data_IF_993662381779
#
_entry.id   IF_993662381779
#
_cell.length_a   1.000
_cell.length_b   1.000
_cell.length_c   1.000
_cell.angle_alpha   90.00
_cell.angle_beta   90.00
_cell.angle_gamma   90.00
#
_symmetry.space_group_name_H-M   'P 1'
#
loop_
_entity.id
_entity.type
_entity.pdbx_description
1 polymer ?
#
# COMPACT_ATOMS: atom_id res chain seq x y z
N UNK A 1 -31.49 -37.64 -41.40
CA UNK A 1 -31.97 -36.56 -40.27
C UNK A 1 -30.80 -35.27 -40.42
N UNK A 2 -31.66 -34.46 -40.82
CA UNK A 2 -30.31 -32.85 -40.71
C UNK A 2 -30.50 -32.47 -39.51
N UNK A 3 -29.65 -32.25 -39.43
CA UNK A 3 -29.34 -31.11 -37.75
C UNK A 3 -29.73 -29.84 -38.37
N UNK A 4 -31.13 -29.41 -37.61
CA UNK A 4 -31.52 -27.79 -37.88
C UNK A 4 -30.51 -26.50 -37.20
N UNK A 5 -29.29 -26.28 -37.64
CA UNK A 5 -28.80 -25.44 -36.68
C UNK A 5 -30.26 -24.65 -35.90
N UNK A 6 -29.44 -24.34 -34.63
CA UNK A 6 -30.11 -23.39 -33.65
C UNK A 6 -30.37 -22.19 -33.98
N UNK A 7 -30.74 -21.35 -34.47
CA UNK A 7 -31.24 -20.13 -34.99
C UNK A 7 -30.73 -19.23 -33.48
N UNK A 8 -29.83 -19.16 -33.45
CA UNK A 8 -29.29 -18.67 -31.52
C UNK A 8 -29.96 -16.75 -32.20
N UNK A 9 -30.89 -16.48 -31.56
CA UNK A 9 -31.37 -15.29 -31.27
C UNK A 9 -29.87 -14.26 -30.68
N UNK A 10 -30.07 -13.06 -31.61
CA UNK A 10 -29.54 -12.20 -31.40
C UNK A 10 -29.45 -11.71 -30.21
N UNK A 11 -28.53 -12.01 -29.04
CA UNK A 11 -28.85 -11.66 -27.49
C UNK A 11 -29.10 -9.70 -27.61
N UNK A 12 -30.14 -9.82 -26.67
CA UNK A 12 -30.89 -8.33 -26.30
C UNK A 12 -30.83 -8.09 -25.06
N UNK A 13 -31.17 -6.78 -24.94
CA UNK A 13 -31.21 -6.38 -23.41
C UNK A 13 -31.76 -7.18 -22.82
N UNK A 14 -33.10 -8.30 -22.53
CA UNK A 14 -33.42 -9.25 -22.19
C UNK A 14 -32.93 -10.18 -21.28
N UNK A 15 -31.63 -10.30 -22.01
CA UNK A 15 -30.76 -11.26 -21.84
C UNK A 15 -29.60 -11.06 -20.75
N UNK A 16 -29.28 -9.83 -20.62
CA UNK A 16 -28.58 -9.62 -19.50
C UNK A 16 -28.89 -10.00 -18.36
N UNK A 17 -27.57 -10.52 -17.63
CA UNK A 17 -27.80 -11.88 -16.25
C UNK A 17 -28.57 -10.80 -15.19
N UNK A 18 -29.14 -11.46 -14.32
CA UNK A 18 -30.24 -10.69 -13.16
C UNK A 18 -28.84 -10.07 -12.34
N UNK A 19 -29.15 -9.58 -11.09
CA UNK A 19 -28.70 -9.00 -9.95
C UNK A 19 -28.22 -10.43 -9.71
N UNK A 20 -27.13 -10.63 -9.09
CA UNK A 20 -26.59 -12.14 -8.56
C UNK A 20 -26.71 -13.08 -9.66
N UNK A 21 -26.60 -13.06 -10.71
CA UNK A 21 -27.09 -14.13 -11.66
C UNK A 21 -25.10 -14.65 -12.07
N UNK A 22 -24.26 -15.61 -12.73
CA UNK A 22 -23.29 -15.47 -13.02
C UNK A 22 -23.24 -14.95 -13.78
N UNK A 23 -22.14 -14.07 -13.89
CA UNK A 23 -21.92 -13.02 -15.48
C UNK A 23 -22.53 -11.75 -14.94
N UNK A 24 -23.02 -11.37 -13.95
CA UNK A 24 -23.84 -10.00 -13.80
C UNK A 24 -22.84 -9.62 -13.23
N UNK A 25 -22.57 -8.14 -13.33
CA UNK A 25 -21.93 -6.97 -12.42
C UNK A 25 -22.43 -7.43 -10.85
N UNK A 26 -21.00 -7.17 -9.96
CA UNK A 26 -21.42 -7.00 -8.07
C UNK A 26 -22.47 -5.70 -8.21
N UNK A 27 -22.93 -5.77 -7.43
CA UNK A 27 -24.31 -4.71 -7.00
C UNK A 27 -23.53 -3.78 -6.67
N UNK A 28 -23.02 -2.29 -7.93
CA UNK A 28 -22.52 -1.16 -7.27
C UNK A 28 -23.03 -0.39 -5.95
N UNK A 29 -22.69 0.07 -4.88
CA UNK A 29 -23.22 0.78 -3.71
C UNK A 29 -22.71 2.15 -4.10
N UNK A 30 -21.88 2.69 -5.00
CA UNK A 30 -21.14 3.94 -4.41
C UNK A 30 -19.68 4.13 -4.25
N UNK A 31 -19.06 2.50 -4.12
CA UNK A 31 -17.48 2.67 -3.81
C UNK A 31 -16.68 3.20 -4.78
N UNK A 32 -15.70 4.20 -4.19
CA UNK A 32 -15.06 5.11 -4.95
C UNK A 32 -14.10 4.16 -6.08
N UNK A 33 -13.36 3.22 -4.85
CA UNK A 33 -12.90 2.23 -5.79
C UNK A 33 -12.89 1.25 -6.99
N UNK A 34 -14.39 1.33 -7.01
CA UNK A 34 -14.79 0.14 -7.69
C UNK A 34 -15.92 0.50 -9.10
N UNK A 35 -15.69 2.07 -8.90
CA UNK A 35 -16.81 2.45 -9.86
C UNK A 35 -16.48 2.30 -11.49
N UNK A 36 -14.84 2.08 -11.56
CA UNK A 36 -14.17 2.18 -12.93
C UNK A 36 -14.20 0.91 -13.44
N UNK A 37 -14.25 -0.24 -12.74
CA UNK A 37 -14.00 -1.83 -12.88
C UNK A 37 -15.80 -1.99 -13.30
N UNK A 38 -16.62 -1.42 -12.53
CA UNK A 38 -18.16 -1.94 -12.57
C UNK A 38 -18.63 -1.15 -13.84
N UNK A 39 -18.20 0.27 -14.48
CA UNK A 39 -18.40 1.06 -15.41
C UNK A 39 -17.81 0.02 -16.94
N UNK A 40 -16.81 -0.53 -16.92
CA UNK A 40 -15.97 -1.42 -17.63
C UNK A 40 -16.58 -2.40 -17.77
N UNK A 41 -17.20 -3.57 -16.63
CA UNK A 41 -17.85 -4.52 -16.66
C UNK A 41 -19.58 -4.00 -17.39
N UNK A 42 -19.86 -3.35 -17.60
CA UNK A 42 -21.53 -2.75 -17.87
C UNK A 42 -21.37 -2.80 -19.37
N UNK A 43 -19.89 -1.98 -19.57
CA UNK A 43 -19.69 -1.95 -21.51
C UNK A 43 -19.23 -3.15 -21.78
N UNK A 44 -19.04 -4.31 -21.26
CA UNK A 44 -18.51 -5.44 -21.51
C UNK A 44 -19.50 -6.06 -21.65
N UNK A 45 -20.53 -6.32 -21.23
CA UNK A 45 -22.14 -6.65 -21.11
C UNK A 45 -22.75 -5.94 -22.27
N UNK A 46 -22.78 -4.83 -22.26
CA UNK A 46 -23.92 -4.24 -23.29
C UNK A 46 -22.93 -4.33 -24.57
N UNK A 47 -21.67 -4.62 -25.06
CA UNK A 47 -21.05 -5.25 -25.90
C UNK A 47 -21.62 -6.64 -26.35
N UNK A 48 -22.01 -7.46 -25.47
CA UNK A 48 -22.14 -8.86 -25.47
C UNK A 48 -23.45 -9.12 -25.46
N UNK A 49 -24.58 -7.67 -25.42
CA UNK A 49 -25.54 -8.26 -25.52
C UNK A 49 -26.07 -7.10 -26.38
N UNK A 50 -25.25 -6.36 -27.28
CA UNK A 50 -25.95 -5.65 -28.45
C UNK A 50 -26.75 -4.51 -28.35
N UNK A 51 -26.31 -3.73 -26.62
CA UNK A 51 -27.48 -2.49 -26.50
C UNK A 51 -26.87 -1.79 -26.94
N UNK A 52 -26.98 -0.98 -27.94
CA UNK A 52 -26.53 0.07 -28.80
C UNK A 52 -27.01 1.48 -28.38
N UNK A 53 -28.39 1.27 -27.97
CA UNK A 53 -29.24 2.89 -27.36
C UNK A 53 -28.46 2.99 -26.43
N UNK A 54 -29.02 4.62 -25.94
CA UNK A 54 -28.41 4.60 -24.52
C UNK A 54 -29.29 4.53 -23.49
N UNK A 55 -30.63 4.92 -23.84
CA UNK A 55 -31.22 4.78 -23.11
C UNK A 55 -31.87 3.71 -22.50
N UNK A 56 -31.64 2.40 -23.14
CA UNK A 56 -31.29 1.01 -22.96
C UNK A 56 -30.26 0.78 -21.71
N UNK A 57 -29.10 1.02 -22.19
CA UNK A 57 -27.54 1.22 -21.24
C UNK A 57 -28.22 1.63 -20.23
N UNK A 58 -28.66 2.73 -19.90
CA UNK A 58 -29.10 4.05 -18.57
C UNK A 58 -29.86 2.97 -18.21
N UNK A 59 -31.13 2.65 -18.34
CA UNK A 59 -32.19 1.26 -17.46
C UNK A 59 -30.72 0.11 -17.15
N UNK A 60 -30.93 -0.48 -17.98
CA UNK A 60 -29.79 -1.83 -17.61
C UNK A 60 -28.41 -1.38 -16.78
N UNK A 61 -27.82 -0.50 -16.72
CA UNK A 61 -27.20 -0.10 -15.36
C UNK A 61 -27.43 0.09 -14.33
N UNK A 62 -29.16 1.32 -14.54
CA UNK A 62 -30.14 1.10 -13.03
C UNK A 62 -30.50 -0.14 -12.23
N UNK A 63 -30.68 -1.09 -12.67
CA UNK A 63 -30.79 -2.63 -12.47
C UNK A 63 -29.53 -3.34 -11.52
N UNK A 64 -28.61 -2.86 -11.96
CA UNK A 64 -27.53 -3.15 -10.86
C UNK A 64 -26.73 -2.14 -10.06
N UNK A 65 -27.17 -1.16 -9.98
CA UNK A 65 -27.03 -0.12 -9.31
C UNK A 65 -27.52 0.02 -7.55
N UNK A 66 -27.33 -0.10 -6.31
CA UNK A 66 -27.89 0.57 -5.19
C UNK A 66 -28.97 1.30 -5.28
N UNK A 67 -30.09 1.25 -4.40
CA UNK A 67 -31.02 2.24 -4.18
C UNK A 67 -30.72 3.86 -4.20
N UNK A 68 -29.51 3.72 -2.99
CA UNK A 68 -29.04 5.14 -3.33
C UNK A 68 -28.37 5.91 -4.05
N UNK A 69 -27.32 4.65 -4.98
CA UNK A 69 -26.94 5.23 -6.18
C UNK A 69 -27.84 5.83 -7.17
N UNK A 70 -28.98 4.74 -7.42
CA UNK A 70 -30.27 5.24 -8.60
C UNK A 70 -30.81 6.55 -8.23
N UNK A 71 -30.97 6.75 -6.61
CA UNK A 71 -31.36 8.11 -6.32
C UNK A 71 -30.55 9.64 -6.61
N UNK A 72 -29.50 9.11 -6.51
CA UNK A 72 -28.19 9.91 -7.09
C UNK A 72 -27.94 10.45 -8.47
N UNK A 73 -28.31 9.16 -9.23
CA UNK A 73 -28.34 9.17 -11.17
C UNK A 73 -29.52 9.74 -11.01
N UNK A 74 -30.96 9.14 -10.77
CA UNK A 74 -32.09 10.10 -10.76
C UNK A 74 -32.26 11.70 -10.70
N UNK A 75 -31.21 12.06 -9.85
CA UNK A 75 -31.14 13.61 -9.98
C UNK A 75 -30.60 14.29 -10.75
N UNK A 76 -29.65 13.70 -11.81
CA UNK A 76 -28.73 14.14 -13.10
C UNK A 76 -29.82 13.84 -14.20
N UNK A 77 -29.32 15.42 -14.67
CA UNK A 77 -29.83 15.24 -16.08
C UNK A 77 -29.78 14.76 -17.15
N UNK A 78 -28.88 13.96 -17.32
CA UNK A 78 -28.18 12.79 -17.75
C UNK A 78 -28.80 11.31 -17.80
N UNK A 79 -29.36 11.51 -16.77
CA UNK A 79 -30.30 10.27 -16.55
C UNK A 79 -31.35 10.21 -16.85
N UNK A 80 -32.30 11.35 -17.05
CA UNK A 80 -33.69 12.43 -17.89
C UNK A 80 -33.37 12.02 -19.55
N UNK A 81 -32.48 12.95 -19.99
CA UNK A 81 -32.06 12.64 -20.86
C UNK A 81 -30.60 11.75 -21.08
N UNK A 82 -30.87 10.76 -22.19
CA UNK A 82 -30.20 9.58 -22.74
C UNK A 82 -28.88 9.92 -22.99
N UNK A 83 -28.03 10.24 -22.65
CA UNK A 83 -26.36 10.14 -22.86
C UNK A 83 -25.50 9.27 -22.26
N UNK A 84 -25.33 8.26 -22.58
CA UNK A 84 -23.87 7.23 -21.75
C UNK A 84 -23.24 7.61 -21.82
N UNK A 85 -22.26 8.55 -22.65
CA UNK A 85 -20.81 9.07 -22.53
C UNK A 85 -20.86 10.03 -21.10
N UNK A 86 -21.78 11.41 -21.24
CA UNK A 86 -22.08 12.04 -20.32
C UNK A 86 -21.97 11.68 -18.66
N UNK A 87 -23.02 10.77 -18.59
CA UNK A 87 -23.44 9.82 -17.48
C UNK A 87 -22.24 9.26 -17.10
N UNK A 88 -21.35 8.70 -17.66
CA UNK A 88 -20.21 7.93 -17.20
C UNK A 88 -18.98 9.26 -17.03
N UNK A 89 -18.68 9.34 -17.42
CA UNK A 89 -17.87 10.63 -16.80
C UNK A 89 -18.48 11.37 -15.73
N UNK A 90 -19.88 11.63 -15.84
CA UNK A 90 -20.61 12.46 -14.13
C UNK A 90 -20.53 11.59 -13.30
N UNK A 91 -20.66 10.30 -13.25
CA UNK A 91 -20.64 8.95 -12.14
C UNK A 91 -19.22 9.00 -11.81
N UNK A 92 -18.27 8.94 -12.74
CA UNK A 92 -16.38 8.83 -12.34
C UNK A 92 -16.06 9.72 -11.45
N UNK A 93 -16.55 11.27 -11.87
CA UNK A 93 -16.32 12.47 -11.55
C UNK A 93 -17.34 12.57 -9.54
N UNK A 94 -18.46 12.05 -9.98
CA UNK A 94 -19.55 12.44 -8.24
C UNK A 94 -19.04 11.41 -7.86
N UNK A 95 -18.50 10.27 -7.54
CA UNK A 95 -18.37 8.80 -6.84
C UNK A 95 -16.32 9.06 -6.47
N UNK A 96 -15.80 9.86 -7.05
CA UNK A 96 -14.47 10.02 -7.15
C UNK A 96 -13.56 8.99 -7.37
N UNK A 97 -13.66 8.62 -8.83
CA UNK A 97 -12.80 7.61 -9.47
C UNK A 97 -11.59 7.72 -9.23
N UNK A 98 -11.32 8.86 -9.01
CA UNK A 98 -9.60 9.37 -8.94
C UNK A 98 -9.03 9.06 -7.52
N UNK A 99 -10.23 8.31 -6.70
CA UNK A 99 -9.65 8.03 -5.08
C UNK A 99 -8.88 6.20 -5.58
N UNK A 100 -9.07 5.71 -6.95
CA UNK A 100 -8.75 4.83 -7.33
C UNK A 100 -7.47 4.57 -7.82
N UNK A 101 -6.98 5.82 -8.39
CA UNK A 101 -5.93 6.26 -9.19
C UNK A 101 -4.69 6.76 -7.94
N UNK A 102 -5.54 7.04 -6.50
CA UNK A 102 -4.60 7.22 -5.24
C UNK A 102 -4.73 6.16 -4.46
N UNK A 103 -5.55 5.01 -4.70
CA UNK A 103 -4.90 3.75 -4.00
C UNK A 103 -4.64 3.75 -2.50
N UNK A 104 -3.28 3.80 -2.80
CA UNK A 104 -1.76 3.30 -1.63
C UNK A 104 -1.09 4.96 -1.85
N UNK A 105 -0.77 5.50 -0.60
CA UNK A 105 0.30 6.64 -0.76
C UNK A 105 1.58 6.24 0.37
N UNK A 106 2.67 6.44 0.31
CA UNK A 106 3.83 6.50 0.68
C UNK A 106 4.06 6.35 2.02
N UNK A 107 2.90 7.15 2.94
CA UNK A 107 2.47 6.93 4.10
C UNK A 107 1.98 5.62 4.61
N UNK A 108 1.58 4.53 3.90
CA UNK A 108 0.63 3.66 4.07
C UNK A 108 1.62 2.47 3.84
N UNK A 109 2.66 2.66 2.98
CA UNK A 109 3.66 1.97 3.10
C UNK A 109 4.98 2.26 4.07
N UNK A 110 4.49 3.11 4.40
CA UNK A 110 5.34 3.12 5.98
C UNK A 110 4.96 2.69 6.77
N UNK A 111 3.70 3.23 7.24
CA UNK A 111 2.84 2.48 8.52
C UNK A 111 2.59 0.75 8.10
N UNK A 112 2.57 0.00 7.37
CA UNK A 112 2.86 -1.53 6.91
C UNK A 112 4.81 -1.35 7.28
N UNK A 113 5.20 -1.30 7.22
CA UNK A 113 6.75 -1.05 7.51
C UNK A 113 6.81 -1.41 8.67
N UNK A 114 6.43 -0.39 9.39
CA UNK A 114 6.47 -0.34 10.96
C UNK A 114 5.64 -1.27 11.65
N UNK A 115 4.75 -1.09 10.91
CA UNK A 115 3.84 -2.77 11.82
C UNK A 115 4.30 -3.78 11.65
N UNK A 116 4.63 -3.84 10.62
CA UNK A 116 5.74 -5.29 10.61
C UNK A 116 7.01 -5.63 11.23
N UNK A 117 8.05 -4.38 11.05
CA UNK A 117 9.29 -4.35 11.85
C UNK A 117 8.81 -4.49 13.07
N UNK A 118 7.91 -3.97 14.04
CA UNK A 118 7.42 -4.90 15.33
C UNK A 118 7.25 -6.42 15.56
N UNK A 119 6.28 -6.98 14.42
CA UNK A 119 5.78 -7.90 14.86
C UNK A 119 6.97 -9.14 13.98
N UNK A 120 7.47 -10.30 15.19
CA UNK A 120 8.04 -11.36 14.69
C UNK A 120 7.74 -12.32 13.24
N UNK A 121 8.12 -12.46 12.76
CA UNK A 121 7.72 -13.31 11.31
C UNK A 121 8.20 -15.02 11.69
N UNK A 122 7.57 -15.45 12.15
CA UNK A 122 8.05 -17.34 12.17
C UNK A 122 7.93 -18.01 11.33
N UNK A 123 6.19 -17.92 10.72
CA UNK A 123 6.02 -19.22 10.13
C UNK A 123 5.76 -18.53 8.27
N UNK A 124 6.54 -19.78 7.49
CA UNK A 124 6.26 -19.43 5.69
C UNK A 124 4.86 -18.50 6.14
N UNK A 125 3.72 -18.47 6.62
CA UNK A 125 2.36 -18.21 6.57
C UNK A 125 2.74 -16.64 6.53
N UNK A 126 3.24 -16.72 7.39
CA UNK A 126 3.14 -14.59 7.97
C UNK A 126 4.27 -14.07 7.31
N UNK A 127 5.19 -14.50 7.10
CA UNK A 127 6.22 -14.29 5.76
C UNK A 127 5.52 -13.72 4.29
N UNK A 128 4.15 -14.44 3.90
CA UNK A 128 3.83 -14.38 2.77
C UNK A 128 2.54 -13.58 3.13
N UNK A 129 2.23 -13.14 3.94
CA UNK A 129 1.45 -12.63 4.66
C UNK A 129 1.28 -11.07 4.63
N UNK A 130 2.80 -11.04 4.97
CA UNK A 130 3.50 -9.55 5.04
C UNK A 130 3.72 -9.30 3.16
N UNK A 131 4.37 -10.56 2.49
CA UNK A 131 4.89 -9.99 1.37
C UNK A 131 3.99 -9.81 0.51
N UNK A 132 2.40 -10.64 0.41
CA UNK A 132 1.27 -9.90 0.15
C UNK A 132 0.94 -8.75 0.20
N UNK A 133 0.87 -8.12 1.53
CA UNK A 133 0.57 -6.80 1.71
C UNK A 133 1.52 -5.79 1.24
N UNK A 134 2.80 -6.16 1.61
CA UNK A 134 3.77 -4.98 1.39
C UNK A 134 3.00 -5.18 -0.53
N UNK A 135 3.84 -5.90 -1.61
CA UNK A 135 3.44 -6.26 -2.90
C UNK A 135 2.37 -5.50 -3.26
N UNK A 136 0.91 -5.08 -2.53
CA UNK A 136 -0.15 -4.76 -3.02
C UNK A 136 0.48 -3.24 -2.62
N UNK A 137 0.99 -3.02 -1.75
CA UNK A 137 1.51 -1.46 -1.79
C UNK A 137 2.27 -0.51 -2.32
N UNK A 138 3.75 -1.30 -2.53
CA UNK A 138 4.59 -1.30 -2.82
C UNK A 138 4.80 -1.25 -4.09
N UNK A 139 3.92 -2.27 -4.90
CA UNK A 139 3.96 -2.73 -6.43
C UNK A 139 3.14 -1.71 -7.01
N UNK A 140 1.77 -1.06 -6.58
CA UNK A 140 0.87 -0.04 -6.93
C UNK A 140 1.77 1.39 -7.28
N UNK A 141 2.93 1.75 -5.62
CA UNK A 141 3.60 2.73 -6.26
C UNK A 141 4.64 2.94 -6.92
N UNK A 142 5.22 1.76 -7.20
CA UNK A 142 6.08 1.20 -8.27
C UNK A 142 5.86 1.63 -10.10
N UNK A 143 4.38 0.98 -9.80
CA UNK A 143 3.89 0.82 -11.15
C UNK A 143 3.33 2.54 -11.68
N UNK A 144 3.09 3.44 -10.63
CA UNK A 144 2.77 4.70 -10.82
C UNK A 144 4.08 5.58 -10.33
N UNK A 145 5.55 5.00 -11.11
CA UNK A 145 6.94 5.60 -10.74
C UNK A 145 6.94 6.74 -9.34
N UNK A 146 6.22 6.49 -8.42
CA UNK A 146 6.24 7.35 -7.07
C UNK A 146 7.38 6.44 -6.23
N UNK A 147 7.90 5.54 -6.50
CA UNK A 147 8.88 4.73 -5.51
C UNK A 147 9.51 4.05 -6.62
N UNK A 148 11.61 4.27 -6.49
CA UNK A 148 11.89 3.37 -7.65
C UNK A 148 12.68 2.48 -7.06
N UNK A 149 13.15 1.20 -7.76
CA UNK A 149 13.60 -0.02 -7.28
C UNK A 149 14.42 -0.33 -6.15
N UNK A 150 15.35 0.73 -6.04
CA UNK A 150 15.86 1.01 -4.59
C UNK A 150 15.47 1.32 -3.77
N UNK A 151 14.44 2.41 -3.59
CA UNK A 151 13.33 2.81 -2.36
C UNK A 151 12.45 1.29 -2.15
N UNK A 152 11.71 0.70 -3.35
CA UNK A 152 11.24 -0.53 -3.46
C UNK A 152 11.70 -1.64 -2.25
N UNK A 153 13.28 -2.09 -2.78
CA UNK A 153 13.67 -3.06 -2.07
C UNK A 153 14.72 -2.41 -0.35
N UNK A 154 14.83 -0.63 -0.24
CA UNK A 154 15.23 -0.18 1.02
C UNK A 154 13.50 -0.74 1.84
N UNK A 155 12.16 -0.39 1.82
CA UNK A 155 11.30 0.07 2.12
C UNK A 155 10.63 -1.69 2.45
N UNK A 156 11.09 -2.88 1.90
CA UNK A 156 10.58 -4.26 1.71
C UNK A 156 11.79 -4.40 3.50
N UNK A 157 13.22 -4.32 2.83
CA UNK A 157 14.03 -4.55 4.05
C UNK A 157 13.70 -3.72 5.90
N UNK A 158 13.38 -2.43 5.30
CA UNK A 158 12.82 -1.55 6.87
C UNK A 158 11.76 -2.71 7.73
N UNK A 159 10.95 -3.03 6.90
CA UNK A 159 9.73 -3.78 6.88
C UNK A 159 9.88 -4.98 7.93
N UNK A 160 10.82 -5.82 7.35
CA UNK A 160 11.70 -7.00 8.08
C UNK A 160 11.52 -7.03 9.56
N UNK A 161 11.47 -7.74 10.58
CA UNK A 161 11.93 -7.97 11.75
C UNK A 161 13.69 -8.05 11.88
N UNK A 162 13.87 -6.91 13.06
CA UNK A 162 15.39 -7.31 13.18
C UNK A 162 16.07 -8.38 13.37
N UNK A 163 15.44 -9.56 14.22
CA UNK A 163 15.81 -10.79 14.38
C UNK A 163 15.87 -11.84 12.58
N UNK A 164 15.05 -11.66 11.48
CA UNK A 164 14.96 -12.29 10.25
C UNK A 164 15.95 -11.56 9.22
N UNK A 165 15.98 -10.04 9.61
CA UNK A 165 17.08 -9.07 8.82
C UNK A 165 18.20 -9.59 9.79
N UNK A 166 19.04 -9.96 10.61
CA UNK A 166 20.05 -10.62 11.27
C UNK A 166 20.18 -11.95 10.10
N UNK A 167 19.61 -12.96 10.18
CA UNK A 167 19.63 -14.29 9.53
C UNK A 167 20.17 -14.00 7.71
N UNK A 168 19.12 -12.72 7.66
CA UNK A 168 19.03 -12.33 5.92
C UNK A 168 20.68 -12.33 5.71
N UNK A 169 20.83 -11.04 6.32
CA UNK A 169 22.05 -10.57 6.59
C UNK A 169 23.21 -11.57 6.79
N UNK A 170 23.54 -12.73 7.63
CA UNK A 170 24.36 -13.38 7.86
C UNK A 170 24.54 -14.35 6.24
N UNK A 171 23.45 -14.40 5.80
CA UNK A 171 23.37 -15.51 4.68
C UNK A 171 23.88 -14.88 3.62
N UNK A 172 23.71 -13.66 3.11
CA UNK A 172 24.36 -12.46 2.64
C UNK A 172 25.37 -12.88 2.64
N UNK A 173 26.09 -12.48 3.51
CA UNK A 173 27.08 -11.97 4.04
C UNK A 173 28.35 -13.37 3.81
N UNK A 174 27.61 -14.30 3.73
CA UNK A 174 28.06 -15.82 3.41
C UNK A 174 28.02 -16.46 2.10
N UNK A 175 27.43 -15.47 1.58
CA UNK A 175 27.49 -15.83 -0.12
C UNK A 175 28.48 -15.02 -0.58
N UNK A 176 28.15 -13.58 -0.14
CA UNK A 176 29.34 -12.56 -1.02
C UNK A 176 30.16 -11.90 0.39
N UNK A 177 31.24 -11.75 0.77
CA UNK A 177 31.76 -11.05 1.96
C UNK A 177 32.40 -10.13 1.95
N UNK A 178 32.31 -10.04 0.31
CA UNK A 178 32.86 -8.31 -0.06
C UNK A 178 32.04 -7.53 -0.79
N UNK A 179 30.83 -7.72 -0.23
CA UNK A 179 29.50 -7.04 -0.88
C UNK A 179 29.34 -5.39 -0.12
N UNK A 180 28.93 -4.44 -0.70
CA UNK A 180 28.60 -3.32 -0.37
C UNK A 180 27.32 -2.99 0.29
N UNK A 181 27.83 -3.37 1.26
CA UNK A 181 26.39 -3.06 2.78
C UNK A 181 25.78 -1.65 2.95
N UNK A 182 26.29 -0.75 1.92
CA UNK A 182 25.45 0.45 2.14
C UNK A 182 24.04 0.48 0.76
N UNK A 183 24.57 -0.11 0.00
CA UNK A 183 23.05 -0.80 -0.70
C UNK A 183 22.06 -1.47 -0.63
N UNK A 184 20.85 -1.03 -0.53
CA UNK A 184 19.80 -1.99 -0.52
C UNK A 184 19.76 -3.47 -1.19
N UNK A 185 19.29 -4.48 -0.49
CA UNK A 185 19.27 -5.58 -1.57
C UNK A 185 18.27 -5.71 -2.15
N UNK A 186 18.14 -6.58 -3.45
CA UNK A 186 17.26 -6.64 -4.63
C UNK A 186 16.11 -7.66 -3.70
N UNK A 187 15.01 -7.39 -4.12
CA UNK A 187 13.51 -8.12 -3.71
C UNK A 187 13.77 -9.52 -3.84
N UNK A 188 14.45 -10.14 -4.89
CA UNK A 188 14.34 -10.96 -5.20
C UNK A 188 15.51 -12.66 -4.16
N UNK A 189 16.37 -11.45 -3.99
CA UNK A 189 17.53 -11.61 -2.98
C UNK A 189 16.94 -12.22 -1.56
N UNK A 190 16.53 -11.01 -1.18
CA UNK A 190 15.88 -11.23 0.41
C UNK A 190 14.58 -12.22 -0.17
N UNK A 191 14.09 -12.35 -0.81
CA UNK A 191 13.04 -13.82 -0.91
C UNK A 191 13.24 -14.71 -0.87
N UNK A 192 14.46 -14.97 -1.87
CA UNK A 192 15.13 -16.33 -2.02
C UNK A 192 15.51 -16.74 -0.70
N UNK A 193 16.09 -15.78 -0.14
CA UNK A 193 16.73 -16.31 1.37
C UNK A 193 15.76 -16.47 2.77
N UNK A 194 14.59 -15.95 2.65
CA UNK A 194 13.63 -15.98 3.50
C UNK A 194 12.92 -17.10 3.03
N UNK A 195 12.89 -17.67 1.99
CA UNK A 195 11.81 -18.96 1.56
C UNK A 195 13.09 -19.82 1.94
N UNK A 196 14.22 -19.78 1.73
CA UNK A 196 14.87 -21.14 1.92
C UNK A 196 14.80 -21.41 3.80
N UNK A 197 15.06 -19.98 4.30
CA UNK A 197 14.87 -20.02 5.14
C UNK A 197 13.85 -21.22 6.23
N UNK A 198 12.50 -20.30 5.96
CA UNK A 198 11.05 -21.04 5.83
C UNK A 198 10.48 -22.22 4.87
N UNK A 199 11.72 -22.87 4.15
CA UNK A 199 11.43 -23.83 3.49
C UNK A 199 10.22 -25.10 4.48
N UNK A 200 9.24 -25.72 3.98
CA UNK A 200 8.73 -26.50 4.31
C UNK A 200 9.23 -27.95 4.33
N UNK A 201 9.03 -28.89 5.23
CA UNK A 201 9.90 -30.39 5.30
C UNK A 201 11.29 -30.32 5.17
N UNK A 202 11.96 -29.21 5.94
CA UNK A 202 13.27 -29.90 6.22
C UNK A 202 13.73 -31.05 6.44
N UNK A 203 14.95 -31.74 6.33
CA UNK A 203 15.30 -32.80 7.28
C UNK A 203 15.64 -32.51 8.74
N UNK A 204 15.64 -31.87 9.11
CA UNK A 204 15.78 -31.24 10.46
C UNK A 204 14.34 -31.13 11.09
N UNK A 205 13.18 -30.80 10.09
CA UNK A 205 12.09 -30.76 11.17
C UNK A 205 11.38 -31.26 12.36
N UNK A 206 11.30 -32.48 12.03
CA UNK A 206 11.41 -33.93 12.92
C UNK A 206 12.18 -33.66 14.24
N UNK A 207 13.36 -33.20 13.86
CA UNK A 207 14.24 -32.99 15.13
C UNK A 207 13.98 -31.93 16.56
N UNK A 208 13.70 -30.93 16.05
CA UNK A 208 13.20 -29.54 16.74
C UNK A 208 12.21 -29.64 17.41
N UNK A 209 11.27 -30.49 16.92
CA UNK A 209 9.72 -30.74 17.28
C UNK A 209 9.62 -31.30 18.43
N UNK A 210 10.06 -31.11 19.89
CA UNK A 210 10.33 -31.23 21.30
C UNK A 210 10.23 -30.39 21.96
N UNK A 211 9.72 -28.91 21.95
CA UNK A 211 9.17 -28.13 22.66
C UNK A 211 8.92 -26.80 22.49
N UNK A 212 8.48 -26.17 21.26
CA UNK A 212 7.35 -25.40 20.91
C UNK A 212 6.48 -25.01 20.77
N UNK A 213 5.55 -25.19 21.68
CA UNK A 213 3.82 -24.64 22.34
C UNK A 213 3.53 -23.48 20.90
N UNK A 214 3.71 -23.83 19.56
CA UNK A 214 3.08 -23.03 18.34
C UNK A 214 1.67 -22.43 18.74
N UNK A 215 1.52 -21.81 20.14
CA UNK A 215 -0.02 -21.16 20.28
C UNK A 215 0.24 -19.99 19.39
N UNK A 216 0.18 -20.04 18.35
CA UNK A 216 -0.60 -18.97 17.50
C UNK A 216 -2.11 -18.36 18.09
N UNK A 217 -1.92 -17.76 19.05
CA UNK A 217 -2.58 -17.10 19.33
C UNK A 217 -2.86 -15.36 18.60
N UNK A 218 -3.06 -15.51 17.04
CA UNK A 218 -3.00 -14.61 16.20
C UNK A 218 -4.76 -13.62 16.76
N UNK A 219 -4.12 -12.92 18.10
CA UNK A 219 -5.40 -11.84 18.51
C UNK A 219 -5.61 -10.99 16.57
N UNK A 220 -6.55 -11.40 15.71
CA UNK A 220 -7.09 -10.69 14.80
C UNK A 220 -8.37 -10.60 15.35
N UNK A 221 -8.34 -8.87 15.69
CA UNK A 221 -8.64 -7.48 16.27
C UNK A 221 -8.31 -6.36 14.69
N UNK A 222 -7.99 -6.89 13.78
CA UNK A 222 -7.97 -6.34 12.70
C UNK A 222 -9.48 -5.71 12.56
N UNK A 223 -9.82 -4.92 12.96
CA UNK A 223 -11.27 -4.09 12.27
C UNK A 223 -10.54 -3.38 11.10
N UNK A 224 -10.93 -4.75 9.77
CA UNK A 224 -11.19 -4.02 8.39
C UNK A 224 -12.82 -3.08 8.43
N UNK A 225 -12.49 -1.92 8.18
CA UNK A 225 -13.69 -1.09 8.09
C UNK A 225 -13.68 -1.32 6.60
N UNK A 226 -14.34 -2.37 6.61
CA UNK A 226 -15.15 -2.29 5.39
C UNK A 226 -16.29 -1.49 5.07
N UNK A 227 -16.72 -0.43 4.79
CA UNK A 227 -18.10 -0.05 4.62
C UNK A 227 -19.02 -0.63 4.09
N UNK A 228 -19.94 -1.41 4.90
CA UNK A 228 -21.27 -2.25 4.94
C UNK A 228 -22.21 -1.07 5.57
N UNK A 229 -22.48 -0.22 4.98
CA UNK A 229 -23.66 0.42 4.87
C UNK A 229 -24.84 -0.43 4.20
N UNK A 230 -25.52 -1.04 5.58
CA UNK A 230 -26.55 -1.89 5.22
C UNK A 230 -27.52 -0.76 6.15
N UNK A 231 -28.03 0.15 5.39
CA UNK A 231 -29.18 0.97 5.86
C UNK A 231 -30.48 0.21 5.22
N UNK A 232 -30.74 -0.86 6.34
CA UNK A 232 -31.39 -2.15 6.34
C UNK A 232 -32.67 -1.36 7.28
N UNK A 233 -34.47 -0.96 6.71
CA UNK A 233 -35.55 -0.16 6.86
C UNK A 233 -36.43 -1.34 8.10
N UNK A 234 -36.76 -0.47 9.35
CA UNK A 234 -37.60 -0.53 10.04
C UNK A 234 -39.10 -1.48 9.72
N UNK A 235 -38.98 -2.92 9.96
CA UNK A 235 -40.52 -3.36 10.00
C UNK A 235 -40.50 -3.62 11.32
N UNK A 236 -41.25 -3.76 12.07
CA UNK A 236 -41.87 -4.20 13.56
C UNK A 236 -43.13 -6.07 12.92
N UNK A 237 -42.00 -6.93 13.32
CA UNK A 237 -43.46 -7.92 13.87
C UNK A 237 -42.93 -8.84 14.62
N UNK A 238 -43.63 -8.46 15.99
CA UNK A 238 -43.49 -9.45 17.69
C UNK A 238 -43.85 -10.99 17.00
N UNK A 239 -42.74 -12.00 17.41
CA UNK A 239 -43.12 -12.97 17.34
C UNK A 239 -42.39 -13.93 18.99
N UNK A 240 -42.88 -14.56 19.89
CA UNK A 240 -42.16 -15.38 20.77
C UNK A 240 -42.03 -16.35 20.45
N UNK A 241 -41.16 -17.20 20.56
CA UNK A 241 -40.67 -19.04 20.66
C UNK A 241 -39.75 -18.90 21.45
N UNK A 242 -40.09 -19.62 22.66
CA UNK A 242 -39.25 -20.29 23.79
C UNK A 242 -38.97 -21.84 23.73
N UNK A 243 -37.62 -22.05 23.85
CA UNK A 243 -37.30 -23.21 24.16
C UNK A 243 -36.05 -23.07 24.33
N UNK A 244 -34.71 -23.39 25.11
CA UNK A 244 -34.32 -24.32 26.00
C UNK A 244 -33.53 -24.93 25.35
N UNK A 245 -32.28 -25.38 25.65
CA UNK A 245 -31.30 -25.49 26.77
C UNK A 245 -29.78 -25.60 26.33
N UNK A 246 -28.79 -25.80 27.23
CA UNK A 246 -27.81 -26.17 28.02
C UNK A 246 -26.79 -25.71 28.45
N UNK A 247 -26.19 -25.90 29.92
CA UNK A 247 -25.45 -26.14 30.85
C UNK A 247 -24.00 -25.63 30.24
N UNK A 248 -23.14 -24.77 30.90
CA UNK A 248 -21.72 -25.12 31.69
C UNK A 248 -21.46 -24.34 32.72
N UNK A 249 -21.52 -24.65 33.85
CA UNK A 249 -20.53 -24.42 34.66
C UNK A 249 -20.14 -22.93 34.86
N UNK A 250 -20.41 -22.42 36.43
CA UNK A 250 -19.41 -21.67 36.93
C UNK A 250 -19.06 -22.17 38.13
N UNK A 251 -17.97 -21.67 38.86
CA UNK A 251 -17.62 -21.94 39.74
C UNK A 251 -16.86 -20.32 40.52
N UNK A 252 -16.79 -20.04 41.31
CA UNK A 252 -16.74 -18.67 42.84
C UNK A 252 -16.08 -18.25 42.77
N UNK A 253 -15.77 -16.94 42.82
CA UNK A 253 -14.69 -15.99 43.28
C UNK A 253 -15.50 -14.83 44.87
N UNK A 254 -14.69 -15.38 45.36
CA UNK A 254 -15.14 -15.09 47.38
C UNK A 254 -14.48 -13.68 47.32
N UNK A 255 -15.08 -12.89 48.07
CA UNK A 255 -14.70 -11.20 47.95
C UNK A 255 -14.02 -11.26 49.33
N UNK A 256 -12.38 -10.16 49.07
CA UNK A 256 -12.27 -9.33 50.21
C UNK A 256 -12.45 -7.85 50.23
N UNK A 257 -12.34 -6.82 51.02
CA UNK A 257 -12.41 -5.73 50.69
C UNK A 257 -11.30 -5.28 51.57
N UNK A 258 -10.65 -4.63 51.30
CA UNK A 258 -10.27 -3.19 52.33
C UNK A 258 -9.83 -1.81 51.72
N UNK A 259 -10.37 -0.85 52.13
CA UNK A 259 -10.49 0.35 51.57
C UNK A 259 -9.15 1.04 52.59
N UNK A 260 -8.79 2.42 51.77
CA UNK A 260 -7.98 3.45 52.44
C UNK A 260 -6.49 3.75 52.41
N UNK A 261 -5.76 4.78 51.74
CA UNK A 261 -5.85 6.40 52.26
C UNK A 261 -4.93 6.77 50.87
N UNK A 262 -5.61 8.12 50.49
CA UNK A 262 -5.09 9.19 49.88
C UNK A 262 -3.95 10.22 50.98
N UNK A 263 -3.14 10.74 50.23
CA UNK A 263 -1.99 12.04 50.34
C UNK A 263 -1.46 12.14 49.13
N UNK A 264 -1.25 12.95 48.19
CA UNK A 264 -0.84 14.61 48.02
C UNK A 264 -0.20 15.03 48.25
N UNK A 265 0.68 15.65 46.81
CA UNK A 265 1.87 16.44 47.22
C UNK A 265 3.16 16.13 46.80
N UNK A 266 3.79 16.55 45.60
CA UNK A 266 4.78 17.61 45.94
C UNK A 266 5.96 17.64 44.55
N UNK A 267 5.46 18.67 43.94
CA UNK A 267 6.71 19.53 43.01
C UNK A 267 8.14 18.99 42.36
N UNK A 268 8.69 19.48 41.35
CA UNK A 268 9.58 19.61 40.72
C UNK A 268 10.82 19.60 41.04
N UNK A 269 12.51 19.44 40.22
CA UNK A 269 12.31 19.20 38.35
C UNK A 269 13.12 18.62 38.04
N UNK A 270 13.35 18.67 36.34
CA UNK A 270 14.13 18.10 35.98
C UNK A 270 15.76 18.45 36.06
N UNK A 271 16.77 17.44 35.10
CA UNK A 271 18.33 17.52 34.66
C UNK A 271 18.14 17.24 33.68
N UNK A 272 18.43 17.55 32.85
CA UNK A 272 19.19 17.17 31.10
C UNK A 272 20.20 18.12 31.46
N UNK A 273 21.04 16.83 30.90
CA UNK A 273 22.82 17.32 30.24
C UNK A 273 22.58 18.09 28.69
N UNK A 274 22.98 19.41 28.81
CA UNK A 274 22.95 19.88 27.29
C UNK A 274 24.70 20.08 27.01
N UNK A 275 24.58 18.42 26.27
CA UNK A 275 26.16 18.41 25.76
C UNK A 275 26.05 19.87 24.39
N UNK A 276 27.04 20.66 25.03
CA UNK A 276 27.74 21.78 23.57
C UNK A 276 28.45 21.48 22.35
N UNK A 277 27.76 22.06 21.37
CA UNK A 277 28.56 22.26 20.04
C UNK A 277 29.65 22.91 20.43
N UNK A 278 30.22 22.28 19.70
CA UNK A 278 31.95 23.12 19.97
C UNK A 278 31.74 24.31 18.40
N UNK A 279 32.19 25.36 18.82
CA UNK A 279 32.22 26.29 18.06
C UNK A 279 33.07 26.79 16.44
N UNK A 280 32.45 27.14 15.46
CA UNK A 280 33.28 27.82 14.27
C UNK A 280 34.73 28.41 14.70
N UNK A 281 36.14 28.22 14.10
CA UNK A 281 36.68 29.44 14.31
C UNK A 281 36.65 30.27 12.80
N UNK A 282 37.16 31.51 12.83
CA UNK A 282 36.85 32.57 12.54
C UNK A 282 37.07 33.14 10.55
N UNK A 283 36.37 33.65 10.23
CA UNK A 283 36.37 34.15 8.87
C UNK A 283 37.52 35.08 8.62
N UNK A 284 38.61 34.53 7.82
CA UNK A 284 39.18 35.58 7.03
C UNK A 284 38.97 35.25 5.65
N UNK A 285 38.89 36.66 5.22
CA UNK A 285 37.86 37.01 3.86
C UNK A 285 39.12 36.21 2.62
N UNK A 286 38.67 35.20 1.88
CA UNK A 286 38.55 35.19 0.54
C UNK A 286 37.74 34.57 -0.39
N UNK A 287 36.76 34.23 0.18
CA UNK A 287 35.40 33.16 -0.72
C UNK A 287 35.58 33.28 -2.28
N UNK A 288 36.92 33.06 -2.62
CA UNK A 288 37.01 32.50 -4.30
C UNK A 288 35.77 31.66 -4.55
N UNK A 289 34.67 32.14 -4.86
CA UNK A 289 33.68 31.16 -4.99
C UNK A 289 33.68 30.60 -6.33
N UNK A 290 33.33 29.09 -6.03
CA UNK A 290 34.06 28.61 -7.75
C UNK A 290 33.58 29.11 -8.70
N UNK A 291 31.95 29.89 -8.87
CA UNK A 291 32.01 30.20 -9.99
C UNK A 291 32.61 31.83 -10.79
N UNK A 292 33.19 32.34 -9.46
CA UNK A 292 33.72 33.17 -10.22
C UNK A 292 35.56 32.82 -10.47
N UNK A 293 36.20 31.61 -9.71
CA UNK A 293 37.21 31.15 -10.27
C UNK A 293 37.05 30.23 -11.92
N UNK A 294 36.21 29.71 -12.13
CA UNK A 294 35.52 28.93 -13.38
C UNK A 294 35.11 30.31 -14.65
N UNK A 295 34.59 31.28 -14.16
CA UNK A 295 34.62 32.50 -15.07
C UNK A 295 35.85 33.00 -15.32
N UNK A 296 36.89 33.38 -14.39
CA UNK A 296 38.11 33.75 -14.53
C UNK A 296 38.54 32.33 -15.44
N UNK A 297 38.98 31.52 -15.39
CA UNK A 297 39.78 30.49 -16.31
C UNK A 297 38.76 30.12 -17.27
N UNK A 298 37.65 30.18 -17.69
CA UNK A 298 37.12 30.41 -19.37
C UNK A 298 37.40 31.77 -20.06
N UNK A 299 38.31 32.80 -19.53
CA UNK A 299 38.51 34.25 -20.02
C UNK A 299 40.35 34.04 -19.93
N UNK A 300 40.65 33.13 -19.55
CA UNK A 300 42.44 33.29 -19.69
C UNK A 300 42.88 32.04 -20.73
N UNK A 301 44.28 32.41 -21.22
CA UNK A 301 44.21 31.20 -22.08
C UNK A 301 45.61 30.14 -21.53
N UNK A 302 45.42 28.97 -21.78
CA UNK A 302 45.60 27.88 -21.80
C UNK A 302 47.26 27.96 -21.55
N UNK A 303 47.55 28.36 -22.19
CA UNK A 303 49.47 28.96 -22.43
C UNK A 303 49.78 29.62 -21.34
N UNK A 304 48.82 30.59 -20.02
CA UNK A 304 48.44 30.80 -19.11
C UNK A 304 49.86 30.35 -17.68
N UNK A 305 50.75 30.63 -17.35
CA UNK A 305 51.21 30.03 -16.35
C UNK A 305 50.34 30.14 -14.94
N UNK A 306 49.53 30.81 -14.91
CA UNK A 306 48.22 31.46 -13.64
C UNK A 306 47.28 30.19 -13.76
N UNK A 307 47.10 29.55 -15.17
CA UNK A 307 45.90 28.96 -15.36
C UNK A 307 46.03 27.99 -14.68
N UNK A 308 46.96 27.09 -14.85
CA UNK A 308 46.70 25.37 -13.94
C UNK A 308 47.03 25.77 -12.36
N UNK A 309 47.44 27.20 -11.96
CA UNK A 309 47.41 27.30 -10.08
C UNK A 309 45.74 27.31 -10.19
N UNK A 310 44.57 28.22 -10.84
CA UNK A 310 43.58 28.22 -10.51
C UNK A 310 42.68 26.94 -10.80
N UNK A 311 42.96 26.32 -12.03
CA UNK A 311 42.52 24.89 -12.34
C UNK A 311 42.78 23.95 -10.82
N UNK A 312 43.56 23.73 -10.60
CA UNK A 312 44.05 22.61 -9.35
C UNK A 312 43.43 23.71 -8.07
N UNK A 313 43.27 24.87 -7.74
CA UNK A 313 42.28 25.26 -6.76
C UNK A 313 41.20 25.36 -7.04
N UNK A 314 40.40 25.21 -8.08
CA UNK A 314 39.08 25.29 -8.85
C UNK A 314 38.78 23.54 -8.44
N UNK A 315 39.24 23.08 -8.93
CA UNK A 315 39.24 21.62 -8.89
C UNK A 315 39.01 20.35 -7.17
N UNK A 316 40.14 20.89 -6.49
CA UNK A 316 40.38 20.91 -4.89
C UNK A 316 38.65 21.27 -4.14
N UNK A 317 38.22 22.15 -4.57
CA UNK A 317 36.38 23.02 -3.96
C UNK A 317 35.98 22.34 -4.73
N UNK A 318 35.75 22.09 -5.97
CA UNK A 318 34.75 21.12 -6.92
C UNK A 318 35.06 20.23 -7.42
N UNK A 319 34.50 19.29 -7.40
CA UNK A 319 35.70 17.85 -8.75
C UNK A 319 34.89 18.08 -9.65
N UNK A 320 33.77 18.35 -10.13
CA UNK A 320 32.93 18.85 -11.18
C UNK A 320 33.04 19.86 -12.05
N UNK A 321 34.24 20.85 -11.59
CA UNK A 321 35.00 21.79 -12.37
C UNK A 321 35.67 21.43 -13.65
N UNK A 322 35.95 20.32 -13.02
CA UNK A 322 37.11 19.46 -14.41
C UNK A 322 36.38 19.05 -15.34
N UNK A 323 35.23 18.77 -15.47
CA UNK A 323 34.11 18.60 -16.22
C UNK A 323 33.92 19.67 -17.47
N UNK A 324 33.74 20.92 -16.84
CA UNK A 324 33.57 22.28 -17.21
C UNK A 324 34.33 23.25 -17.87
N UNK A 325 35.73 23.09 -17.61
CA UNK A 325 36.71 23.65 -17.98
C UNK A 325 38.02 22.92 -18.58
N UNK A 326 38.77 23.76 -19.72
CA UNK A 326 39.57 22.84 -20.59
C UNK A 326 40.61 22.23 -19.34
N UNK A 327 40.87 21.15 -19.19
CA UNK A 327 42.21 20.79 -18.59
C UNK A 327 43.33 21.31 -19.27
N UNK A 328 44.45 21.96 -18.08
CA UNK A 328 45.58 22.82 -19.46
C UNK A 328 46.67 20.89 -19.78
#
# INVERSE_FOLDING_TARGET
MAHVPAVTRPRSQIDMPPLHARGAPKKFTGNPHEVTRFLAHCEKLFTLNNVFEDLEKVESMAEYCSRSVIHILEGMKHYTTPNWAVLRTNMEHMFDADKDLQRHKPSDLRKLTDKWRKRSIKNMGTWRKYIRQFTTIAGWLLQKDIIDDTEYGRYLWKGIHSHLRQIVEDRLLAQDPKRDMTVPFSEEEIVGIVDAKFKRGRFDDDIESGDSDNSDSDDESDTDDSASDNSDSDDEIEYKKKKKSKSSKAKPIVKKKVKRTREVHAHVPAIIPKVAAPAAPPTNGNSDDVGDLVKRLSKMSLNDQEYNYLYYKATRLDPLVAKCVRAP
#
